data_IF_883786286348
#
_entry.id   IF_883786286348
#
_cell.length_a   1.000
_cell.length_b   1.000
_cell.length_c   1.000
_cell.angle_alpha   90.00
_cell.angle_beta   90.00
_cell.angle_gamma   90.00
#
_symmetry.space_group_name_H-M   'P 1'
#
loop_
_entity.id
_entity.type
_entity.pdbx_description
1 polymer ?
#
# COMPACT_ATOMS: atom_id res chain seq x y z
N UNK A 1 12.99 9.17 -6.00
CA UNK A 1 12.49 10.70 -5.88
C UNK A 1 11.63 11.46 -6.59
N UNK A 2 10.71 11.74 -5.28
CA UNK A 2 9.69 13.01 -5.55
C UNK A 2 10.51 14.33 -5.47
N UNK A 3 9.67 15.06 -6.26
CA UNK A 3 10.54 16.62 -6.77
C UNK A 3 9.57 17.75 -5.71
N UNK A 4 8.51 16.71 -5.27
CA UNK A 4 7.50 17.88 -3.87
C UNK A 4 8.19 17.79 -2.57
N UNK A 5 7.01 17.62 -2.07
CA UNK A 5 7.40 17.73 -0.22
C UNK A 5 6.65 16.63 0.59
N UNK A 6 6.88 15.35 -0.63
CA UNK A 6 7.28 14.26 -0.21
C UNK A 6 7.98 13.44 0.70
N UNK A 7 8.96 13.36 0.39
CA UNK A 7 9.99 13.41 0.50
C UNK A 7 10.39 13.44 2.63
N UNK A 8 9.96 14.93 2.79
CA UNK A 8 9.66 16.35 4.34
C UNK A 8 9.18 15.09 4.91
N UNK A 9 7.71 14.92 4.42
CA UNK A 9 6.74 14.36 5.54
C UNK A 9 6.88 12.79 6.08
N UNK A 10 7.46 11.99 4.78
CA UNK A 10 8.23 10.89 5.11
C UNK A 10 9.07 10.91 6.14
N UNK A 11 9.84 11.73 6.04
CA UNK A 11 11.06 11.86 7.19
C UNK A 11 10.11 12.21 8.27
N UNK A 12 9.68 13.24 8.18
CA UNK A 12 8.69 13.80 9.80
C UNK A 12 8.09 12.59 10.54
N UNK A 13 7.47 11.62 9.60
CA UNK A 13 6.67 10.81 10.39
C UNK A 13 7.88 9.36 11.02
N UNK A 14 9.08 9.11 10.13
CA UNK A 14 9.79 8.45 10.58
C UNK A 14 10.99 8.99 12.01
N UNK A 15 10.76 10.34 12.82
CA UNK A 15 10.95 11.09 13.61
C UNK A 15 10.37 10.61 14.57
N UNK A 16 8.95 10.42 14.74
CA UNK A 16 7.91 10.08 15.54
C UNK A 16 7.54 8.49 15.59
N UNK A 17 7.51 7.88 14.39
CA UNK A 17 6.98 6.33 14.58
C UNK A 17 8.48 5.45 14.32
N UNK A 18 8.99 4.90 15.68
CA UNK A 18 10.23 4.14 15.27
C UNK A 18 10.49 2.81 14.32
N UNK A 19 9.03 2.77 13.64
CA UNK A 19 8.63 1.59 12.86
C UNK A 19 9.08 1.65 11.76
N UNK A 20 8.88 3.78 11.22
CA UNK A 20 9.24 3.75 10.01
C UNK A 20 10.11 4.23 9.41
N UNK A 21 10.73 3.68 8.47
CA UNK A 21 12.02 3.71 7.84
C UNK A 21 12.00 4.22 6.31
N UNK A 22 13.09 5.53 6.42
CA UNK A 22 12.73 6.27 5.68
C UNK A 22 13.66 6.12 3.94
N UNK A 23 13.80 5.92 2.94
CA UNK A 23 14.46 5.91 1.83
C UNK A 23 14.57 6.52 0.71
N UNK A 24 15.44 7.47 0.63
CA UNK A 24 15.32 8.76 -0.55
C UNK A 24 16.65 7.77 -1.51
N UNK A 25 15.80 7.45 -2.91
CA UNK A 25 16.92 6.72 -4.31
C UNK A 25 15.95 8.04 -5.36
N UNK A 26 17.11 8.18 -6.13
CA UNK A 26 16.82 9.06 -7.61
C UNK A 26 15.39 7.84 -8.09
N UNK A 27 14.86 8.69 -9.26
CA UNK A 27 13.79 8.50 -9.88
C UNK A 27 13.38 6.62 -10.83
N UNK A 28 13.39 5.77 -10.09
CA UNK A 28 14.11 4.63 -11.09
C UNK A 28 12.03 3.95 -11.27
N UNK A 29 11.04 4.32 -11.19
CA UNK A 29 9.74 3.78 -11.30
C UNK A 29 9.20 3.28 -10.24
N UNK A 30 7.66 2.83 -10.36
CA UNK A 30 7.20 2.27 -9.15
C UNK A 30 8.22 0.87 -8.81
N UNK A 31 8.28 -0.25 -9.97
CA UNK A 31 8.45 -1.12 -10.17
C UNK A 31 9.89 -1.35 -9.48
N UNK A 32 10.91 -0.20 -9.59
CA UNK A 32 12.23 0.17 -9.02
C UNK A 32 12.09 0.13 -7.24
N UNK A 33 11.43 1.05 -7.26
CA UNK A 33 11.09 1.63 -5.89
C UNK A 33 10.74 -0.04 -4.65
N UNK A 34 9.81 -0.79 -5.21
CA UNK A 34 8.89 -2.00 -4.80
C UNK A 34 10.01 -3.06 -4.96
N UNK A 35 11.32 -3.25 -5.58
CA UNK A 35 12.16 -4.29 -5.45
C UNK A 35 12.87 -3.37 -4.44
N UNK A 36 13.46 -2.20 -4.28
CA UNK A 36 14.45 -1.74 -3.72
C UNK A 36 13.33 -2.19 -1.71
N UNK A 37 12.34 -2.06 -2.00
CA UNK A 37 11.67 -1.96 -0.82
C UNK A 37 12.02 -3.52 -0.19
N UNK A 38 11.84 -4.11 -1.07
CA UNK A 38 11.75 -5.99 -0.72
C UNK A 38 13.37 -6.31 -0.17
N UNK A 39 14.49 -5.57 -0.72
CA UNK A 39 15.57 -5.81 -0.34
C UNK A 39 15.96 -5.03 1.27
N UNK A 40 15.44 -4.07 1.41
CA UNK A 40 15.61 -3.35 2.44
C UNK A 40 14.60 -3.94 3.79
N UNK A 41 13.92 -5.01 3.46
CA UNK A 41 12.82 -5.12 4.60
C UNK A 41 13.20 -5.99 5.43
N UNK A 42 13.11 -5.90 6.84
CA UNK A 42 13.46 -6.89 7.60
C UNK A 42 12.46 -8.01 8.26
N UNK A 43 10.83 -7.91 7.98
CA UNK A 43 9.97 -8.82 7.88
C UNK A 43 9.74 -9.72 7.61
N UNK A 44 9.15 -11.01 7.53
CA UNK A 44 8.89 -12.22 6.89
C UNK A 44 8.03 -12.16 5.69
N UNK A 45 7.15 -10.95 5.71
CA UNK A 45 5.30 -11.03 4.94
C UNK A 45 5.95 -9.72 4.22
N UNK A 46 5.40 -9.41 2.90
CA UNK A 46 5.70 -8.35 2.71
C UNK A 46 4.52 -7.94 2.22
N UNK A 47 3.58 -6.47 2.41
CA UNK A 47 2.55 -5.87 1.91
C UNK A 47 2.71 -4.62 0.75
N UNK A 48 2.69 -4.22 0.11
CA UNK A 48 2.69 -2.63 -1.17
C UNK A 48 1.48 -2.27 -0.86
N UNK A 49 1.19 -1.10 -0.14
CA UNK A 49 0.54 0.00 -0.32
C UNK A 49 0.73 0.91 -1.29
N UNK A 50 -0.20 1.77 -2.23
CA UNK A 50 -0.05 2.55 -3.06
C UNK A 50 -0.44 4.02 -2.11
N UNK A 51 0.88 4.93 -2.56
CA UNK A 51 0.71 6.20 -1.55
C UNK A 51 -0.96 7.85 -1.17
N UNK A 52 -1.72 7.09 -2.39
CA UNK A 52 -2.86 7.55 -2.81
C UNK A 52 -3.92 7.05 -2.11
N UNK A 53 -3.57 5.31 -1.65
CA UNK A 53 -4.31 4.58 -0.68
C UNK A 53 -4.22 4.73 0.95
N UNK A 54 -5.54 4.01 1.39
CA UNK A 54 -5.65 4.07 2.50
C UNK A 54 -6.13 2.49 2.54
N UNK A 55 -6.13 2.04 4.31
CA UNK A 55 -5.96 0.95 4.75
C UNK A 55 -7.17 0.64 6.04
N UNK A 56 -8.03 -0.21 6.23
CA UNK A 56 -8.79 -0.68 7.34
C UNK A 56 -7.78 -0.67 8.57
N UNK A 57 -8.23 -0.14 10.28
CA UNK A 57 -7.28 -0.64 11.14
C UNK A 57 -7.44 -2.11 11.34
N UNK A 58 -7.49 -3.12 10.66
CA UNK A 58 -7.51 -4.46 10.56
C UNK A 58 -7.42 -5.37 9.87
N UNK A 59 -6.86 -4.44 8.58
CA UNK A 59 -6.72 -4.73 7.39
C UNK A 59 -4.92 -6.20 7.71
N UNK A 60 -3.80 -5.58 8.18
CA UNK A 60 -2.67 -6.51 8.59
C UNK A 60 -2.63 -7.06 9.09
N UNK A 61 -3.71 -7.33 9.71
CA UNK A 61 -4.04 -8.69 10.99
C UNK A 61 -5.02 -9.63 10.23
N UNK A 62 -6.20 -8.66 9.60
CA UNK A 62 -6.94 -10.17 8.78
C UNK A 62 -5.90 -10.71 7.88
N UNK A 63 -4.84 -10.23 7.03
CA UNK A 63 -3.90 -11.00 6.00
C UNK A 63 -3.19 -11.98 6.44
N UNK A 64 -2.56 -11.29 7.66
CA UNK A 64 -2.01 -12.23 9.06
C UNK A 64 -2.56 -13.65 9.11
N UNK A 65 -4.18 -13.32 10.00
CA UNK A 65 -4.87 -14.21 10.66
C UNK A 65 -5.01 -15.59 9.66
N UNK A 66 -5.15 -15.12 8.05
CA UNK A 66 -5.75 -15.82 7.01
C UNK A 66 -4.48 -16.49 6.70
N UNK A 67 -3.62 -16.24 6.54
CA UNK A 67 -2.23 -16.75 6.42
C UNK A 67 -1.51 -18.05 7.40
N UNK A 68 -1.57 -17.45 8.35
CA UNK A 68 -1.69 -18.30 9.77
C UNK A 68 -3.11 -19.73 9.93
N UNK A 69 -4.10 -19.25 9.75
CA UNK A 69 -5.19 -19.61 10.32
C UNK A 69 -5.48 -21.12 8.94
N UNK A 70 -4.64 -20.76 7.50
CA UNK A 70 -4.60 -21.76 5.95
C UNK A 70 -3.62 -22.31 5.57
N UNK A 71 -2.28 -22.10 6.43
CA UNK A 71 -0.81 -22.52 6.49
C UNK A 71 -0.61 -22.22 5.22
N UNK A 72 -1.05 -21.07 4.81
CA UNK A 72 -1.03 -20.21 3.12
C UNK A 72 0.20 -19.44 2.69
N UNK A 73 1.18 -19.50 1.77
CA UNK A 73 1.74 -18.69 1.22
C UNK A 73 1.99 -17.12 1.31
N UNK A 74 0.19 -16.85 0.61
CA UNK A 74 -0.38 -15.70 0.26
C UNK A 74 -1.69 -15.37 0.93
N UNK A 75 -1.78 -14.09 1.08
CA UNK A 75 -3.51 -13.90 1.52
C UNK A 75 -3.67 -12.43 0.77
N UNK A 76 -5.16 -12.48 0.03
CA UNK A 76 -5.66 -11.35 -0.77
C UNK A 76 -6.99 -10.94 -0.13
N UNK A 77 -7.19 -9.62 0.13
CA UNK A 77 -8.25 -8.90 0.65
C UNK A 77 -8.80 -8.15 -0.85
N UNK A 78 -10.54 -8.07 -0.90
CA UNK A 78 -10.96 -6.90 -1.90
C UNK A 78 -10.63 -5.52 -1.14
N UNK A 79 -10.99 -5.02 -2.14
CA UNK A 79 -11.06 -3.25 -2.27
C UNK A 79 -11.95 -2.61 -2.09
N UNK A 80 -12.40 -1.80 -1.48
CA UNK A 80 -13.47 -0.15 -1.69
C UNK A 80 -13.08 0.59 -2.47
N UNK A 81 -13.69 1.43 -3.77
CA UNK A 81 -13.42 2.53 -4.57
C UNK A 81 -14.14 3.82 -3.87
N UNK A 82 -12.96 4.39 -3.37
CA UNK A 82 -13.56 5.85 -2.91
C UNK A 82 -13.44 6.83 -3.58
N UNK A 83 -13.62 8.05 -3.46
CA UNK A 83 -13.43 9.27 -4.07
C UNK A 83 -12.02 10.18 -3.02
N UNK A 84 -11.59 11.18 -3.65
CA UNK A 84 -10.47 11.66 -2.88
C UNK A 84 -11.46 12.11 -0.91
N UNK A 85 -12.33 12.22 -0.85
CA UNK A 85 -12.66 12.95 0.05
C UNK A 85 -13.18 10.82 1.28
N UNK A 86 -13.00 9.87 0.19
CA UNK A 86 -13.06 8.96 1.09
C UNK A 86 -14.55 8.53 1.22
N UNK A 87 -15.19 8.77 0.20
CA UNK A 87 -16.83 8.80 0.26
C UNK A 87 -16.60 6.89 -0.85
N UNK A 88 -17.41 6.33 -0.81
CA UNK A 88 -17.69 5.20 -1.44
C UNK A 88 -18.59 5.28 -2.55
N UNK A 89 -17.95 5.05 -3.78
CA UNK A 89 -18.34 5.04 -4.96
C UNK A 89 -19.01 3.81 -5.61
N UNK A 90 -20.54 3.90 -5.79
CA UNK A 90 -21.21 3.06 -6.00
C UNK A 90 -20.82 2.09 -7.33
N UNK A 91 -20.76 1.04 -7.06
CA UNK A 91 -20.51 0.22 -8.32
C UNK A 91 -21.58 0.58 -9.66
N UNK A 92 -22.43 1.08 -9.49
CA UNK A 92 -23.48 1.41 -10.38
C UNK A 92 -22.53 2.02 -11.33
N UNK A 93 -21.87 3.28 -11.12
CA UNK A 93 -20.66 4.07 -11.98
C UNK A 93 -19.68 3.75 -12.61
N UNK A 94 -19.50 2.10 -12.70
CA UNK A 94 -18.20 1.67 -13.21
C UNK A 94 -18.92 1.00 -14.54
N UNK A 95 -19.79 1.21 -14.55
CA UNK A 95 -20.38 0.67 -16.09
C UNK A 95 -20.33 1.57 -16.74
N UNK A 96 -19.72 2.94 -16.67
CA UNK A 96 -19.24 3.87 -18.14
C UNK A 96 -18.09 3.58 -18.42
N UNK A 97 -17.99 2.07 -19.12
CA UNK A 97 -16.96 2.60 -20.12
C UNK A 97 -15.33 2.44 -19.81
N UNK A 98 -14.82 2.08 -18.08
CA UNK A 98 -13.32 1.26 -17.55
C UNK A 98 -13.71 0.36 -16.82
N UNK A 99 -13.54 -0.49 -17.43
CA UNK A 99 -13.20 -2.34 -16.87
C UNK A 99 -11.61 -1.55 -15.93
N UNK A 100 -11.72 -1.59 -15.20
CA UNK A 100 -10.57 -1.67 -14.25
C UNK A 100 -10.48 -3.51 -13.92
N UNK A 101 -9.65 -4.23 -14.57
CA UNK A 101 -9.14 -5.02 -13.87
C UNK A 101 -7.96 -5.23 -13.13
N UNK A 102 -8.91 -5.65 -11.32
CA UNK A 102 -7.48 -5.79 -10.13
C UNK A 102 -7.41 -7.17 -10.33
N UNK A 103 -6.26 -7.92 -10.21
CA UNK A 103 -6.68 -9.27 -9.75
C UNK A 103 -5.76 -9.59 -8.30
#
# INVERSE_FOLDING_TARGET
>A
GSTDSSGKICESFSKVDPRIRVFHKENGGLSDARNFGIEQMKGQYVAFIDSDDYISKDYVWKLYSSIKNNDSEVSICSFLLVDEKGEKIKDELLDSGKICLTG
#
